data_IF_991355800997
#
_entry.id   IF_991355800997
#
_cell.length_a   1.000
_cell.length_b   1.000
_cell.length_c   1.000
_cell.angle_alpha   90.00
_cell.angle_beta   90.00
_cell.angle_gamma   90.00
#
_symmetry.space_group_name_H-M   'P 1'
#
loop_
_entity.id
_entity.type
_entity.pdbx_description
1 polymer ?
#
# COMPACT_ATOMS: atom_id res chain seq x y z
N UNK A 1 7.01 -9.63 23.55
CA UNK A 1 6.00 -9.10 22.55
C UNK A 1 5.55 -7.64 22.85
N UNK A 2 4.44 -7.82 23.87
CA UNK A 2 4.11 -6.38 24.59
C UNK A 2 4.68 -5.52 24.35
N UNK A 3 6.21 -6.04 24.42
CA UNK A 3 6.62 -4.27 24.76
C UNK A 3 7.27 -3.66 23.30
N UNK A 4 7.43 -4.82 22.35
CA UNK A 4 7.60 -4.77 20.78
C UNK A 4 6.47 -3.60 19.97
N UNK A 5 5.36 -4.25 20.43
CA UNK A 5 3.87 -3.73 19.62
C UNK A 5 4.04 -1.89 20.15
N UNK A 6 4.35 -1.82 21.88
CA UNK A 6 4.21 -0.51 22.11
C UNK A 6 5.31 0.12 21.39
N UNK A 7 6.31 -0.30 20.80
CA UNK A 7 7.36 0.11 20.27
C UNK A 7 7.10 0.99 18.93
N UNK A 8 6.54 -0.44 18.30
CA UNK A 8 6.10 -0.12 16.80
C UNK A 8 4.85 0.68 16.92
N UNK A 9 3.96 0.97 17.74
CA UNK A 9 3.02 1.91 17.80
C UNK A 9 3.13 3.43 18.20
N UNK A 10 4.29 3.16 19.29
CA UNK A 10 5.13 4.82 19.29
C UNK A 10 5.67 5.13 17.64
N UNK A 11 6.69 4.27 17.23
CA UNK A 11 7.29 4.38 15.82
C UNK A 11 6.13 4.76 15.23
N UNK A 12 5.08 4.47 15.08
CA UNK A 12 3.46 4.71 14.32
C UNK A 12 2.87 6.57 14.47
N UNK A 13 3.44 7.19 15.73
CA UNK A 13 3.32 8.52 16.28
C UNK A 13 1.94 8.37 17.14
N UNK A 14 1.75 7.23 17.90
CA UNK A 14 0.73 7.09 18.96
C UNK A 14 1.44 7.32 20.29
N UNK A 15 0.07 8.45 21.11
CA UNK A 15 0.80 8.69 22.24
C UNK A 15 0.91 7.92 22.96
N UNK A 16 2.02 6.97 24.07
CA UNK A 16 2.47 6.11 24.58
C UNK A 16 3.51 6.12 25.26
N UNK A 17 3.37 6.29 26.66
CA UNK A 17 4.25 6.17 27.63
C UNK A 17 5.25 5.48 27.59
N UNK A 18 6.43 5.70 26.84
CA UNK A 18 7.55 4.86 26.54
C UNK A 18 8.31 4.19 27.98
N UNK A 19 8.38 5.18 29.32
CA UNK A 19 9.19 4.82 30.30
C UNK A 19 9.83 3.37 31.07
N UNK A 20 8.31 3.06 31.16
CA UNK A 20 8.52 1.68 31.76
C UNK A 20 8.59 0.58 30.38
N UNK A 21 8.28 0.69 29.64
CA UNK A 21 8.87 0.04 28.13
C UNK A 21 10.17 0.04 28.07
N UNK A 22 10.62 1.20 28.09
CA UNK A 22 12.47 0.96 28.04
C UNK A 22 13.37 0.56 28.96
N UNK A 23 12.64 0.52 30.54
CA UNK A 23 13.17 0.03 31.42
C UNK A 23 13.15 -1.69 30.97
N UNK A 24 12.59 -1.75 30.54
CA UNK A 24 12.26 -3.50 30.42
C UNK A 24 12.95 -3.97 28.64
N UNK A 25 13.61 -2.80 28.23
CA UNK A 25 13.19 -3.37 26.80
C UNK A 25 14.66 -4.21 26.57
N UNK A 26 14.84 -5.13 25.95
CA UNK A 26 16.00 -5.85 25.29
C UNK A 26 16.39 -5.65 24.01
N UNK A 27 17.40 -4.55 23.91
CA UNK A 27 17.50 -4.01 22.89
C UNK A 27 18.43 -4.60 21.60
N UNK A 28 18.84 -5.47 22.08
CA UNK A 28 19.76 -6.72 20.98
C UNK A 28 18.48 -8.10 20.41
N UNK A 29 17.48 -8.03 21.30
CA UNK A 29 16.17 -8.96 20.66
C UNK A 29 15.59 -8.34 19.84
N UNK A 30 14.96 -6.87 20.64
CA UNK A 30 14.45 -5.79 19.43
C UNK A 30 14.79 -5.65 18.10
N UNK A 31 16.14 -4.99 18.16
CA UNK A 31 16.93 -5.12 16.77
C UNK A 31 16.99 -6.41 16.06
N UNK A 32 16.74 -7.74 16.39
CA UNK A 32 17.30 -9.21 15.96
C UNK A 32 15.53 -9.17 15.37
N UNK A 33 14.80 -8.80 15.98
CA UNK A 33 13.73 -8.41 15.55
C UNK A 33 13.38 -7.72 14.39
N UNK A 34 13.46 -6.39 14.97
CA UNK A 34 13.02 -5.38 13.12
C UNK A 34 14.17 -5.90 12.17
N UNK A 35 15.62 -6.82 12.09
CA UNK A 35 15.87 -7.20 11.28
C UNK A 35 15.39 -7.82 10.36
N UNK A 36 15.19 -8.77 11.33
CA UNK A 36 13.85 -9.87 10.69
C UNK A 36 13.04 -9.83 9.79
N UNK A 37 12.26 -8.52 10.43
CA UNK A 37 10.98 -8.33 9.81
C UNK A 37 11.19 -7.44 8.66
N UNK A 38 12.26 -7.24 8.54
CA UNK A 38 12.66 -5.60 7.55
C UNK A 38 12.27 -4.18 7.56
N UNK A 39 12.22 -3.79 8.57
CA UNK A 39 11.59 -2.82 9.58
C UNK A 39 13.18 -1.74 10.15
N UNK A 40 13.98 -2.17 9.60
CA UNK A 40 15.52 -1.42 10.35
C UNK A 40 15.39 0.08 10.59
N UNK A 41 15.16 0.53 9.44
CA UNK A 41 15.05 2.08 8.83
C UNK A 41 13.45 3.16 9.79
N UNK A 42 12.47 2.55 10.16
CA UNK A 42 11.13 2.74 10.72
C UNK A 42 11.49 3.00 11.69
N UNK A 43 11.82 1.88 12.55
CA UNK A 43 12.63 1.49 13.99
C UNK A 43 13.48 2.15 14.34
N UNK A 44 14.07 2.52 13.27
CA UNK A 44 15.01 3.76 14.12
C UNK A 44 14.51 5.01 14.01
N UNK A 45 14.19 5.60 13.51
CA UNK A 45 13.21 6.79 13.70
C UNK A 45 12.30 6.57 14.74
N UNK A 46 12.19 5.78 15.29
CA UNK A 46 11.57 5.59 16.64
C UNK A 46 12.81 5.46 17.37
N UNK A 47 13.77 4.82 17.56
CA UNK A 47 14.82 5.24 18.54
C UNK A 47 15.55 6.47 18.81
N UNK A 48 15.60 7.28 17.32
CA UNK A 48 16.10 8.73 17.30
C UNK A 48 14.59 9.61 18.39
N UNK A 49 13.82 9.40 18.43
CA UNK A 49 12.74 10.17 18.91
C UNK A 49 12.37 10.01 20.38
N UNK A 50 12.93 8.25 20.14
CA UNK A 50 13.20 8.03 22.20
C UNK A 50 14.39 9.04 22.59
N UNK A 51 15.47 8.95 22.11
CA UNK A 51 16.97 9.80 22.30
C UNK A 51 16.33 11.25 22.72
N UNK A 52 14.97 11.80 22.07
CA UNK A 52 14.85 13.48 22.00
C UNK A 52 14.01 13.28 23.00
N UNK A 53 13.03 12.63 23.17
CA UNK A 53 11.91 12.43 24.35
C UNK A 53 11.99 11.68 25.88
N UNK A 54 12.62 11.10 25.90
CA UNK A 54 12.68 10.00 27.06
C UNK A 54 14.50 9.54 27.21
N UNK A 55 15.29 10.20 26.97
CA UNK A 55 16.95 10.49 27.30
C UNK A 55 17.39 10.41 29.06
N UNK A 56 16.63 10.26 29.93
CA UNK A 56 17.00 10.08 31.21
C UNK A 56 15.97 8.15 31.31
N UNK A 57 15.55 7.94 31.03
CA UNK A 57 14.74 6.85 30.94
C UNK A 57 15.49 5.73 30.03
N UNK A 58 16.57 6.05 29.17
CA UNK A 58 17.40 5.43 28.09
C UNK A 58 18.78 5.49 29.07
N UNK A 59 19.10 6.72 29.90
CA UNK A 59 20.32 6.52 30.91
C UNK A 59 19.91 5.46 31.64
N UNK A 60 19.33 5.20 32.02
CA UNK A 60 18.58 3.63 33.19
C UNK A 60 19.02 2.60 32.46
N UNK A 61 18.69 2.87 31.17
CA UNK A 61 18.69 1.19 30.18
C UNK A 61 19.20 1.44 28.50
N UNK A 62 20.60 1.67 28.70
CA UNK A 62 21.10 1.91 27.14
C UNK A 62 21.35 1.32 26.28
N UNK A 63 21.08 1.75 25.02
CA UNK A 63 21.60 1.25 23.80
C UNK A 63 22.88 1.30 23.87
N UNK A 64 23.91 -0.03 23.73
CA UNK A 64 24.89 -0.30 23.29
C UNK A 64 25.87 0.17 22.26
N UNK A 65 26.74 1.00 22.89
CA UNK A 65 27.14 1.94 21.60
C UNK A 65 27.58 1.07 20.49
N UNK A 66 27.81 -0.26 20.24
CA UNK A 66 28.14 -1.01 18.86
C UNK A 66 26.63 -1.28 18.27
N UNK A 67 25.96 -1.38 19.02
CA UNK A 67 24.59 -2.10 18.68
C UNK A 67 24.10 -0.68 18.21
N UNK A 68 23.84 0.41 18.35
CA UNK A 68 23.38 1.58 18.40
C UNK A 68 24.18 1.95 16.48
N UNK A 69 25.49 1.98 17.03
CA UNK A 69 26.16 2.47 15.90
C UNK A 69 25.93 1.34 14.58
N UNK A 70 25.55 0.44 14.85
CA UNK A 70 25.02 -0.62 13.63
C UNK A 70 23.72 -0.49 13.18
N UNK A 71 23.09 0.24 14.05
CA UNK A 71 21.50 -0.01 13.48
C UNK A 71 21.53 1.78 12.45
N UNK A 72 22.16 2.73 13.47
CA UNK A 72 22.13 3.94 12.57
C UNK A 72 22.87 3.53 11.68
N UNK A 73 23.83 3.07 10.78
CA UNK A 73 24.98 3.36 9.87
C UNK A 73 23.87 2.15 8.87
N UNK A 74 23.10 1.32 9.70
CA UNK A 74 21.91 0.66 8.23
C UNK A 74 21.13 1.65 8.24
N UNK A 75 20.09 1.91 9.28
CA UNK A 75 18.93 2.64 8.58
C UNK A 75 19.50 3.99 7.68
N UNK A 76 21.22 5.06 7.89
CA UNK A 76 21.24 5.58 6.71
C UNK A 76 21.48 4.68 5.63
N UNK A 77 21.99 3.84 5.60
CA UNK A 77 22.21 2.77 4.12
C UNK A 77 20.55 3.41 3.37
N UNK A 78 19.75 2.35 4.56
CA UNK A 78 18.07 2.19 4.07
C UNK A 78 17.62 4.19 3.52
N UNK A 79 18.06 4.89 3.93
CA UNK A 79 17.86 6.47 3.37
C UNK A 79 18.51 7.17 2.55
N UNK A 80 19.57 6.21 2.19
CA UNK A 80 20.03 6.53 0.91
C UNK A 80 19.74 5.55 -0.50
N UNK A 81 19.51 4.41 -0.05
CA UNK A 81 19.02 3.60 -1.04
C UNK A 81 17.37 4.19 -1.20
N UNK A 82 16.46 4.60 -0.82
CA UNK A 82 15.37 5.11 -0.91
C UNK A 82 15.99 6.15 -1.85
N UNK A 83 16.55 7.20 -1.48
CA UNK A 83 16.59 8.67 -2.65
C UNK A 83 16.60 7.91 -4.21
N UNK A 84 17.96 7.07 -4.06
CA UNK A 84 17.66 5.88 -5.42
C UNK A 84 16.86 5.81 -5.78
N UNK A 85 16.50 4.74 -4.86
CA UNK A 85 15.52 4.00 -5.56
C UNK A 85 13.99 4.76 -6.36
N UNK A 86 14.17 6.23 -5.59
CA UNK A 86 12.96 7.36 -6.06
C UNK A 86 13.12 7.81 -7.29
N UNK A 87 14.81 8.66 -7.93
CA UNK A 87 15.01 8.95 -8.93
C UNK A 87 15.06 7.39 -9.69
N UNK A 88 15.56 6.26 -9.46
CA UNK A 88 14.98 5.17 -10.42
C UNK A 88 13.29 5.40 -11.28
N UNK A 89 12.79 5.42 -10.14
CA UNK A 89 11.48 5.22 -10.02
C UNK A 89 10.79 6.14 -11.34
N UNK A 90 11.37 7.43 -10.86
CA UNK A 90 10.66 8.70 -11.97
C UNK A 90 11.50 7.99 -13.19
N UNK A 91 12.53 7.86 -13.45
CA UNK A 91 13.10 7.70 -14.55
C UNK A 91 12.29 6.92 -15.68
N UNK A 92 12.01 5.55 -14.68
CA UNK A 92 11.65 4.62 -15.42
C UNK A 92 10.31 4.62 -15.51
N UNK A 93 9.55 5.63 -14.99
CA UNK A 93 8.16 6.30 -15.18
C UNK A 93 8.37 7.04 -16.54
N UNK A 94 8.90 8.32 -16.53
CA UNK A 94 9.19 8.87 -17.49
C UNK A 94 9.75 8.03 -18.76
N UNK A 95 10.79 7.40 -18.70
CA UNK A 95 10.70 6.57 -20.07
C UNK A 95 10.00 5.40 -20.46
N UNK A 96 8.74 4.75 -19.62
CA UNK A 96 7.55 3.81 -20.40
C UNK A 96 6.69 4.57 -20.80
N UNK A 97 6.35 6.26 -20.05
CA UNK A 97 5.26 6.92 -21.01
C UNK A 97 6.27 7.86 -21.87
N UNK A 98 7.07 7.98 -22.04
CA UNK A 98 7.77 8.83 -23.66
C UNK A 98 7.54 7.88 -24.83
N UNK A 99 7.62 6.41 -24.56
CA UNK A 99 7.44 5.30 -25.02
C UNK A 99 5.89 4.56 -25.32
N UNK A 100 5.36 5.63 -24.98
CA UNK A 100 3.34 5.29 -25.24
C UNK A 100 3.22 4.29 -24.44
N UNK A 101 3.48 3.66 -23.59
CA UNK A 101 3.48 2.93 -22.42
C UNK A 101 2.74 3.24 -20.97
N UNK A 102 1.78 3.37 -20.75
CA UNK A 102 1.20 3.79 -19.42
C UNK A 102 1.04 2.97 -18.24
N UNK A 103 1.35 3.27 -17.16
CA UNK A 103 2.21 2.47 -16.23
C UNK A 103 1.91 3.13 -14.78
N UNK A 104 1.68 2.29 -14.21
CA UNK A 104 1.74 2.31 -12.78
C UNK A 104 2.66 2.08 -11.47
N UNK A 105 3.37 2.80 -10.48
CA UNK A 105 4.64 1.86 -9.49
C UNK A 105 3.35 1.56 -8.28
N UNK A 106 3.61 0.46 -8.24
CA UNK A 106 2.79 -0.49 -7.27
C UNK A 106 3.94 -0.35 -5.94
N UNK A 107 2.87 -0.65 -4.85
CA UNK A 107 3.34 -0.51 -3.49
C UNK A 107 4.92 0.35 -3.51
N UNK A 108 6.16 -0.08 -2.80
CA UNK A 108 7.06 0.47 -3.22
C UNK A 108 7.26 2.10 -2.64
N UNK A 109 7.74 2.64 -3.49
CA UNK A 109 7.99 4.23 -3.24
C UNK A 109 6.29 5.04 -2.92
N UNK A 110 5.46 4.63 -3.70
CA UNK A 110 3.66 5.15 -3.03
C UNK A 110 3.34 5.24 -1.96
N UNK A 111 3.90 3.71 -0.90
CA UNK A 111 3.57 3.35 0.22
C UNK A 111 4.85 4.03 1.03
N UNK A 112 5.90 4.66 0.46
CA UNK A 112 6.74 5.23 1.27
C UNK A 112 6.46 6.39 1.26
N UNK A 113 5.97 7.10 0.60
CA UNK A 113 5.02 8.42 1.11
C UNK A 113 4.15 8.65 1.94
N UNK A 114 3.60 7.79 2.23
CA UNK A 114 2.54 7.29 3.97
C UNK A 114 3.22 7.78 5.37
N UNK A 115 4.91 7.09 5.11
CA UNK A 115 5.68 6.90 6.18
C UNK A 115 5.67 8.07 6.98
N UNK A 116 6.11 8.03 8.33
CA UNK A 116 6.62 9.64 8.66
C UNK A 116 7.57 10.14 8.57
N UNK A 117 8.19 9.37 7.71
CA UNK A 117 9.70 9.85 7.50
C UNK A 117 9.78 8.81 6.18
N UNK A 118 9.78 9.07 5.02
CA UNK A 118 9.60 8.84 3.45
C UNK A 118 10.53 8.16 3.56
N UNK A 119 12.07 8.34 4.19
CA UNK A 119 13.07 7.61 3.35
C UNK A 119 13.38 6.21 4.28
N UNK A 120 12.56 6.39 5.26
CA UNK A 120 12.77 5.14 6.54
C UNK A 120 12.14 3.90 5.98
N UNK A 121 11.30 3.80 5.17
CA UNK A 121 10.63 2.25 4.74
C UNK A 121 11.77 1.31 4.09
N UNK A 122 12.32 0.30 4.36
CA UNK A 122 13.39 -0.56 4.09
C UNK A 122 12.89 -0.92 2.60
N UNK A 123 13.20 -0.43 1.19
CA UNK A 123 13.26 -0.57 -0.25
C UNK A 123 13.33 -2.09 -0.52
N UNK A 124 12.97 -2.19 -1.74
CA UNK A 124 13.12 -3.72 -2.06
C UNK A 124 13.36 -2.78 -3.75
N UNK A 125 12.55 -4.26 -4.30
CA UNK A 125 12.14 -3.86 -5.76
C UNK A 125 11.25 -2.98 -6.19
N UNK A 126 11.92 -2.26 -7.76
CA UNK A 126 10.22 -1.21 -8.55
C UNK A 126 9.40 -1.98 -9.00
N UNK A 127 8.25 -2.42 -8.48
CA UNK A 127 7.18 -3.20 -9.34
C UNK A 127 6.51 -2.23 -10.25
N UNK A 128 6.37 -2.08 -11.51
CA UNK A 128 5.84 -1.44 -12.40
C UNK A 128 4.67 -1.86 -13.52
N UNK A 129 3.33 -1.82 -12.88
CA UNK A 129 2.38 -2.22 -13.79
C UNK A 129 2.07 -1.76 -14.98
N UNK A 130 2.75 -2.10 -16.28
CA UNK A 130 2.53 -1.70 -17.78
C UNK A 130 1.25 -2.08 -18.00
N UNK A 131 0.06 -1.21 -18.66
CA UNK A 131 -0.93 -1.10 -19.42
C UNK A 131 -1.19 -1.42 -21.16
N UNK A 132 -0.42 -2.55 -20.99
CA UNK A 132 -0.39 -3.12 -22.26
C UNK A 132 0.06 -4.76 -22.57
N UNK A 133 -0.12 -5.24 -23.62
CA UNK A 133 -0.46 -6.50 -23.93
C UNK A 133 0.94 -7.30 -23.87
N UNK A 134 0.87 -8.51 -22.99
CA UNK A 134 2.22 -9.65 -22.71
C UNK A 134 3.46 -9.19 -23.75
N UNK A 135 2.65 -9.64 -24.72
CA UNK A 135 3.91 -9.53 -25.79
C UNK A 135 4.70 -7.83 -26.31
N UNK A 136 3.97 -6.90 -26.24
CA UNK A 136 4.36 -5.48 -26.18
C UNK A 136 4.99 -5.23 -25.00
N UNK A 137 4.94 -5.79 -23.51
CA UNK A 137 5.82 -5.66 -22.60
C UNK A 137 7.16 -6.46 -22.74
N UNK A 138 6.78 -7.91 -23.05
CA UNK A 138 8.06 -8.54 -23.52
C UNK A 138 9.45 -8.02 -24.35
N UNK A 139 8.55 -7.58 -25.59
CA UNK A 139 9.33 -7.06 -26.32
C UNK A 139 10.03 -5.24 -26.35
N UNK A 140 9.69 -4.72 -25.35
CA UNK A 140 9.92 -3.75 -24.73
C UNK A 140 10.96 -3.94 -23.84
N UNK A 141 10.92 -4.59 -23.23
CA UNK A 141 12.04 -5.40 -22.11
C UNK A 141 13.07 -5.46 -22.75
N UNK A 142 12.99 -6.60 -23.71
CA UNK A 142 14.16 -7.05 -24.58
C UNK A 142 14.97 -5.85 -24.95
N UNK A 143 14.14 -5.24 -25.60
CA UNK A 143 14.54 -3.93 -26.44
C UNK A 143 15.85 -2.95 -25.56
N UNK A 144 15.04 -2.93 -24.33
CA UNK A 144 15.49 -1.68 -23.24
C UNK A 144 15.93 -1.94 -22.10
N UNK A 145 16.16 -3.62 -21.81
CA UNK A 145 16.82 -4.04 -20.73
C UNK A 145 17.35 -5.38 -21.08
N UNK A 146 18.28 -5.56 -20.03
CA UNK A 146 19.08 -6.70 -20.09
C UNK A 146 18.14 -7.63 -19.16
N UNK A 147 17.43 -8.67 -20.18
CA UNK A 147 16.30 -9.67 -19.19
C UNK A 147 16.84 -11.04 -19.55
N UNK A 148 16.90 -11.53 -18.14
CA UNK A 148 17.33 -13.57 -17.95
C UNK A 148 15.95 -14.34 -19.24
N UNK A 149 16.11 -15.53 -19.33
CA UNK A 149 15.63 -16.40 -20.16
C UNK A 149 14.51 -16.78 -19.17
N UNK A 150 14.09 -16.44 -18.13
CA UNK A 150 12.88 -16.80 -17.22
C UNK A 150 11.93 -15.71 -16.74
N UNK A 151 11.25 -15.62 -18.02
CA UNK A 151 9.77 -14.95 -18.03
C UNK A 151 8.97 -15.82 -16.91
N UNK A 152 8.66 -14.98 -15.96
CA UNK A 152 7.20 -15.22 -15.11
C UNK A 152 6.42 -14.85 -15.54
N UNK A 153 5.05 -15.96 -15.27
CA UNK A 153 3.60 -15.82 -15.14
C UNK A 153 3.08 -14.24 -15.03
N UNK A 154 3.44 -13.59 -14.19
CA UNK A 154 2.96 -12.03 -13.96
C UNK A 154 3.75 -11.43 -14.02
N UNK A 155 4.87 -11.00 -14.20
CA UNK A 155 6.37 -10.58 -14.36
C UNK A 155 7.74 -10.57 -15.45
N UNK A 156 8.21 -9.46 -15.71
CA UNK A 156 9.57 -9.56 -15.84
C UNK A 156 10.08 -9.26 -14.92
N UNK A 157 11.67 -9.78 -14.87
CA UNK A 157 12.61 -9.78 -14.02
C UNK A 157 13.63 -9.03 -14.46
N UNK A 158 14.45 -7.33 -14.23
CA UNK A 158 15.43 -7.22 -14.57
C UNK A 158 15.87 -5.73 -13.66
N UNK A 159 16.74 -5.11 -14.25
CA UNK A 159 17.47 -3.85 -13.21
C UNK A 159 17.59 -2.75 -14.13
N UNK A 160 17.71 -1.58 -13.26
CA UNK A 160 17.65 -0.59 -13.95
C UNK A 160 18.96 0.41 -13.27
N UNK A 161 19.65 1.11 -13.23
CA UNK A 161 20.93 1.87 -12.52
C UNK A 161 20.99 0.70 -11.16
N UNK A 162 21.15 -0.77 -11.30
CA UNK A 162 21.18 -1.37 -9.95
C UNK A 162 20.53 -1.40 -9.57
N UNK A 163 19.30 -0.98 -9.68
CA UNK A 163 17.84 -1.48 -8.95
C UNK A 163 16.77 -2.30 -9.17
N UNK A 164 16.50 -3.65 -8.48
CA UNK A 164 15.62 -4.50 -9.41
C UNK A 164 14.50 -3.82 -10.14
N UNK A 165 13.76 -4.20 -10.75
CA UNK A 165 12.98 -3.81 -11.73
C UNK A 165 12.13 -4.95 -11.94
N UNK A 166 10.72 -5.07 -11.97
CA UNK A 166 9.75 -6.22 -12.10
C UNK A 166 8.85 -5.45 -12.90
N UNK A 167 8.75 -5.91 -14.61
CA UNK A 167 7.51 -5.20 -15.49
C UNK A 167 6.21 -6.46 -15.00
N UNK A 168 5.38 -5.74 -14.53
CA UNK A 168 4.31 -6.78 -14.30
C UNK A 168 3.36 -6.75 -15.59
N UNK A 169 3.08 -7.51 -15.79
CA UNK A 169 2.20 -7.99 -16.81
C UNK A 169 0.69 -7.64 -16.38
N UNK A 170 0.39 -7.64 -14.40
CA UNK A 170 -0.99 -7.46 -14.27
C UNK A 170 -0.43 -7.63 -12.68
N UNK A 171 -1.20 -6.67 -12.10
CA UNK A 171 -0.88 -6.46 -10.60
C UNK A 171 -0.47 -7.49 -9.27
N UNK A 172 -1.14 -8.23 -9.70
CA UNK A 172 -1.17 -10.05 -8.21
C UNK A 172 -1.85 -10.74 -9.52
N UNK A 173 -1.67 -11.92 -8.46
CA UNK A 173 -2.35 -13.35 -9.39
C UNK A 173 -2.85 -14.04 -7.95
N UNK A 174 -4.11 -14.68 -8.18
CA UNK A 174 -4.58 -15.74 -7.06
C UNK A 174 -4.77 -17.02 -7.43
N UNK A 175 -4.55 -17.75 -6.39
CA UNK A 175 -4.52 -19.16 -6.83
C UNK A 175 -5.76 -20.34 -7.23
N UNK A 176 -6.99 -19.48 -6.59
CA UNK A 176 -8.13 -20.32 -6.97
C UNK A 176 -8.52 -19.59 -8.12
N UNK A 177 -8.79 -19.85 -9.70
CA UNK A 177 -8.78 -19.82 -10.75
C UNK A 177 -10.34 -18.45 -11.18
N UNK A 178 -11.33 -19.38 -10.47
CA UNK A 178 -12.36 -17.99 -10.09
C UNK A 178 -12.76 -16.60 -9.76
N UNK A 179 -11.69 -16.90 -8.60
CA UNK A 179 -11.19 -15.41 -8.28
C UNK A 179 -9.96 -14.80 -8.72
N UNK A 180 -9.10 -15.45 -9.21
CA UNK A 180 -8.64 -14.75 -10.11
C UNK A 180 -8.31 -14.07 -11.35
N UNK A 181 -9.78 -14.94 -12.39
CA UNK A 181 -10.34 -14.32 -13.31
C UNK A 181 -11.09 -13.31 -12.91
N UNK A 182 -12.04 -13.06 -11.51
CA UNK A 182 -12.51 -12.23 -11.16
C UNK A 182 -11.52 -11.03 -11.19
N UNK A 183 -10.35 -10.84 -10.21
CA UNK A 183 -9.38 -9.95 -10.15
C UNK A 183 -8.71 -9.47 -11.00
N UNK A 184 -8.38 -10.50 -12.34
CA UNK A 184 -7.63 -9.66 -13.76
C UNK A 184 -8.69 -9.25 -14.39
N UNK A 185 -10.08 -9.35 -14.45
CA UNK A 185 -11.15 -8.33 -15.00
C UNK A 185 -11.35 -7.06 -14.16
N UNK A 186 -11.25 -7.34 -12.97
CA UNK A 186 -11.10 -5.66 -12.31
C UNK A 186 -10.14 -5.40 -12.34
N UNK A 187 -8.82 -5.28 -12.75
CA UNK A 187 -7.67 -4.96 -12.98
C UNK A 187 -8.01 -4.35 -14.42
N UNK A 188 -7.91 -5.37 -15.24
CA UNK A 188 -8.13 -4.17 -17.02
C UNK A 188 -8.91 -3.04 -16.81
N UNK A 189 -10.14 -3.02 -16.41
CA UNK A 189 -11.02 -1.75 -15.82
C UNK A 189 -11.16 -0.71 -15.59
N UNK A 190 -9.75 -1.25 -14.32
CA UNK A 190 -9.38 0.21 -13.40
C UNK A 190 -7.64 0.50 -13.79
N UNK A 191 -7.00 0.16 -14.68
CA UNK A 191 -6.19 0.48 -15.12
C UNK A 191 -5.31 1.95 -15.57
N UNK A 192 -6.20 2.70 -16.39
CA UNK A 192 -6.71 4.07 -16.87
C UNK A 192 -6.48 4.61 -15.93
N UNK A 193 -7.58 4.22 -15.04
CA UNK A 193 -7.37 5.22 -13.62
C UNK A 193 -6.28 4.87 -12.84
N UNK A 194 -5.76 4.04 -12.55
CA UNK A 194 -4.57 3.78 -11.86
C UNK A 194 -3.36 4.34 -12.34
N UNK A 195 -3.26 4.05 -14.33
CA UNK A 195 -1.73 5.02 -14.59
C UNK A 195 -1.90 6.12 -14.86
N UNK A 196 -2.87 7.15 -14.35
CA UNK A 196 -3.00 8.66 -14.41
C UNK A 196 -3.31 8.71 -13.34
N UNK A 197 -3.01 8.43 -12.00
CA UNK A 197 -2.60 8.72 -10.47
C UNK A 197 -1.95 9.33 -10.20
N UNK A 198 -1.27 10.80 -10.76
CA UNK A 198 0.34 10.88 -10.70
C UNK A 198 0.51 11.76 -9.25
N UNK A 199 1.77 11.30 -8.95
CA UNK A 199 2.33 12.16 -7.55
C UNK A 199 3.76 12.17 -7.86
N UNK A 200 4.05 13.72 -7.16
CA UNK A 200 5.77 13.76 -6.91
C UNK A 200 5.91 13.29 -5.92
N UNK A 201 7.48 12.15 -6.33
CA UNK A 201 8.29 12.23 -5.31
C UNK A 201 8.83 13.15 -4.49
N UNK A 202 9.66 12.76 -3.35
CA UNK A 202 10.30 13.46 -2.26
C UNK A 202 11.66 14.39 -3.36
N UNK A 203 11.82 15.88 -2.93
CA UNK A 203 13.29 15.98 -2.99
C UNK A 203 13.31 16.71 -4.77
N UNK A 204 12.33 16.39 -5.24
CA UNK A 204 11.72 16.69 -6.70
C UNK A 204 12.53 15.89 -7.71
N UNK A 205 12.68 14.40 -6.82
CA UNK A 205 13.08 13.09 -7.72
C UNK A 205 12.28 12.97 -8.63
N UNK A 206 11.02 13.59 -9.18
CA UNK A 206 10.57 13.74 -10.52
C UNK A 206 8.97 13.11 -9.75
N UNK A 207 8.07 12.39 -10.57
CA UNK A 207 7.05 12.03 -11.02
C UNK A 207 6.39 10.67 -11.27
N UNK A 208 5.39 9.76 -10.18
CA UNK A 208 5.15 8.53 -11.09
C UNK A 208 3.53 8.24 -10.67
N UNK A 209 3.04 7.27 -11.64
CA UNK A 209 2.00 7.25 -10.88
C UNK A 209 1.64 6.05 -10.44
N UNK A 210 0.79 6.19 -9.26
CA UNK A 210 0.68 5.11 -7.84
C UNK A 210 -0.73 5.00 -7.60
N UNK A 211 -1.01 3.30 -7.36
CA UNK A 211 -2.67 3.65 -7.51
C UNK A 211 -3.43 4.57 -6.18
N UNK A 212 -4.95 4.77 -6.63
CA UNK A 212 -5.75 5.16 -6.35
C UNK A 212 -5.71 4.38 -4.82
N UNK A 213 -6.44 5.54 -3.65
CA UNK A 213 -6.54 4.93 -2.23
C UNK A 213 -7.75 3.68 -2.46
N UNK A 214 -8.32 3.75 -2.86
CA UNK A 214 -9.46 2.85 -2.70
C UNK A 214 -9.46 1.40 -3.68
N UNK A 215 -8.32 1.53 -4.35
CA UNK A 215 -8.01 0.13 -6.02
C UNK A 215 -6.43 -0.68 -4.25
N UNK A 216 -5.82 0.46 -4.12
CA UNK A 216 -4.62 0.05 -3.06
C UNK A 216 -5.20 -0.78 -2.03
N UNK A 217 -5.80 -0.37 -1.26
CA UNK A 217 -6.93 -1.08 0.03
C UNK A 217 -7.21 -2.62 -0.25
N UNK A 218 -7.50 -2.90 -2.00
CA UNK A 218 -8.36 -4.17 -2.70
C UNK A 218 -6.75 -4.78 -2.69
N UNK A 219 -6.23 -4.00 -3.44
CA UNK A 219 -4.77 -4.59 -3.98
C UNK A 219 -3.76 -5.29 -3.33
N UNK A 220 -3.71 -4.39 -2.58
CA UNK A 220 -2.58 -4.72 -1.31
C UNK A 220 -2.80 -5.93 -0.70
N UNK A 221 -4.05 -5.60 -0.45
CA UNK A 221 -4.62 -7.17 0.37
C UNK A 221 -4.70 -8.48 -0.76
N UNK A 222 -4.72 -8.15 -1.76
CA UNK A 222 -4.63 -9.40 -2.61
C UNK A 222 -3.28 -9.58 -2.77
N UNK A 223 -2.60 -8.80 -2.62
CA UNK A 223 -1.19 -9.15 -2.51
C UNK A 223 -0.34 -9.85 -1.58
N UNK A 224 -0.87 -9.44 -0.13
CA UNK A 224 -0.66 -10.07 1.11
C UNK A 224 -1.20 -10.94 1.07
N UNK A 225 -2.11 -11.28 0.56
CA UNK A 225 -2.85 -13.08 0.43
C UNK A 225 -1.81 -13.50 -0.29
N UNK A 226 -1.61 -13.63 -1.40
CA UNK A 226 -0.81 -14.29 -2.11
C UNK A 226 0.21 -14.65 -1.68
N UNK A 227 1.09 -13.61 -1.39
CA UNK A 227 2.13 -14.10 -0.56
C UNK A 227 2.11 -14.63 0.66
N UNK A 228 1.17 -14.46 1.60
CA UNK A 228 1.10 -15.71 2.76
C UNK A 228 1.11 -16.82 2.56
N UNK A 229 0.68 -17.20 0.93
CA UNK A 229 0.30 -19.14 0.86
C UNK A 229 2.12 -19.09 0.16
N UNK A 230 2.72 -18.17 -0.90
CA UNK A 230 3.61 -18.69 -1.03
C UNK A 230 4.61 -18.62 -0.53
N UNK A 231 5.26 -17.45 0.25
CA UNK A 231 6.49 -17.35 1.04
C UNK A 231 6.43 -17.12 2.11
N UNK A 232 5.12 -16.40 2.76
CA UNK A 232 4.44 -16.09 4.07
C UNK A 232 4.71 -14.39 3.83
N UNK A 233 4.17 -13.33 4.89
CA UNK A 233 4.60 -11.98 4.99
C UNK A 233 5.31 -11.62 5.86
N UNK A 234 5.87 -10.54 6.35
CA UNK A 234 6.68 -10.02 7.40
C UNK A 234 6.02 -9.05 7.72
N UNK A 235 6.69 -7.83 8.80
CA UNK A 235 5.74 -6.82 9.87
C UNK A 235 5.85 -6.02 8.89
N UNK A 236 7.15 -6.21 7.56
CA UNK A 236 7.39 -4.52 6.59
C UNK A 236 6.08 -4.51 5.97
N UNK A 237 5.19 -5.69 5.46
CA UNK A 237 4.25 -5.68 4.61
C UNK A 237 3.15 -5.28 5.69
N UNK A 238 3.10 -5.52 6.75
CA UNK A 238 2.00 -5.55 7.91
C UNK A 238 1.84 -3.67 7.79
N UNK A 239 3.13 -3.28 8.07
CA UNK A 239 3.04 -2.16 7.92
C UNK A 239 2.85 -0.99 7.01
N UNK A 240 3.07 -1.67 6.11
CA UNK A 240 2.68 -0.64 5.20
C UNK A 240 1.19 -0.79 4.77
N UNK A 241 0.58 -1.97 5.10
CA UNK A 241 -0.76 -2.14 5.07
C UNK A 241 -1.63 -1.26 5.72
N UNK A 242 -1.11 -1.16 7.14
CA UNK A 242 -1.50 -0.66 7.85
C UNK A 242 -1.70 1.37 7.34
N UNK A 243 -0.92 1.67 7.18
CA UNK A 243 -0.61 2.68 6.67
C UNK A 243 -1.55 3.07 4.94
N UNK A 244 -1.56 2.11 4.73
CA UNK A 244 -2.61 2.44 2.88
C UNK A 244 -3.83 2.41 3.81
N UNK A 245 -4.82 1.70 4.73
CA UNK A 245 -6.13 1.34 5.29
C UNK A 245 -6.20 3.04 6.20
N UNK A 246 -5.04 3.61 6.85
CA UNK A 246 -5.07 4.02 7.90
C UNK A 246 -5.45 5.68 6.78
N UNK A 247 -4.25 5.62 5.60
CA UNK A 247 -4.94 7.05 4.70
C UNK A 247 -6.12 6.92 3.88
N UNK A 248 -6.59 5.54 3.29
CA UNK A 248 -7.88 5.53 2.67
C UNK A 248 -9.26 6.01 3.85
N UNK A 249 -9.06 5.46 5.30
CA UNK A 249 -10.03 5.56 6.07
C UNK A 249 -9.81 7.43 6.47
N UNK A 250 -8.62 8.21 6.52
CA UNK A 250 -8.83 9.61 6.63
C UNK A 250 -9.59 10.51 5.25
N UNK A 251 -9.33 9.90 4.02
CA UNK A 251 -10.09 10.61 2.84
C UNK A 251 -11.42 10.12 3.35
N UNK A 252 -12.04 9.27 3.48
CA UNK A 252 -13.63 9.04 3.49
C UNK A 252 -13.99 9.66 4.85
N UNK A 253 -13.41 9.71 5.69
CA UNK A 253 -14.10 10.93 6.93
C UNK A 253 -14.11 11.80 6.83
N UNK A 254 -13.23 12.65 5.65
CA UNK A 254 -12.71 13.92 5.23
C UNK A 254 -14.28 14.18 4.40
N UNK A 255 -14.21 13.36 3.28
CA UNK A 255 -15.46 13.69 2.15
C UNK A 255 -16.67 13.58 2.93
N UNK A 256 -17.13 12.58 4.19
CA UNK A 256 -18.61 12.78 4.84
C UNK A 256 -18.91 13.90 5.72
N UNK A 257 -17.71 14.43 6.19
CA UNK A 257 -17.81 16.12 7.00
C UNK A 257 -18.01 17.28 5.98
N UNK A 258 -18.05 16.92 4.57
CA UNK A 258 -17.87 17.88 3.79
C UNK A 258 -19.02 17.84 3.34
N UNK A 259 -20.08 16.78 3.02
CA UNK A 259 -21.57 16.42 2.77
C UNK A 259 -22.42 16.86 3.39
N UNK A 260 -22.34 16.83 4.75
CA UNK A 260 -23.10 17.38 6.11
C UNK A 260 -23.10 19.08 6.45
N UNK A 261 -23.21 19.97 5.36
CA UNK A 261 -23.24 21.54 6.22
C UNK A 261 -24.73 21.96 7.04
N UNK A 262 -24.84 20.96 8.20
CA UNK A 262 -25.15 21.51 9.63
C UNK A 262 -24.76 21.95 10.71
N UNK A 263 -24.14 23.12 10.29
CA UNK A 263 -23.50 23.79 11.76
C UNK A 263 -24.27 25.29 11.77
N UNK A 264 -25.43 25.50 12.18
CA UNK A 264 -25.86 26.56 12.60
C UNK A 264 -25.35 27.77 13.02
N UNK A 265 -24.96 28.66 12.07
CA UNK A 265 -25.11 29.99 12.23
C UNK A 265 -25.33 30.51 13.07
N UNK A 266 -24.69 31.00 14.05
CA UNK A 266 -25.82 31.69 15.37
C UNK A 266 -25.37 33.34 14.79
N UNK A 267 -26.20 34.23 14.37
CA UNK A 267 -26.16 35.30 14.29
C UNK A 267 -25.48 36.56 15.94
N UNK A 268 -24.53 36.49 15.89
CA UNK A 268 -23.60 37.45 16.77
C UNK A 268 -23.95 38.75 16.16
N UNK A 269 -24.96 39.66 15.77
CA UNK A 269 -24.69 41.15 15.27
C UNK A 269 -23.95 42.14 16.44
N UNK A 270 -22.50 42.32 15.30
CA UNK A 270 -21.80 43.78 16.32
C UNK A 270 -21.29 45.06 14.97
N UNK A 271 -22.17 46.19 15.01
CA UNK A 271 -21.91 46.80 13.88
C UNK A 271 -20.72 47.33 14.13
N UNK A 272 -19.73 47.33 13.36
CA UNK A 272 -18.82 48.87 13.62
C UNK A 272 -18.24 49.38 12.30
N UNK A 273 -18.52 50.77 12.37
CA UNK A 273 -18.23 51.90 11.38
C UNK A 273 -16.79 51.82 10.49
N UNK A 274 -16.78 52.41 9.34
CA UNK A 274 -15.12 52.87 9.56
C UNK A 274 -15.22 54.36 9.91
N UNK A 275 -13.89 54.78 9.61
CA UNK A 275 -13.07 55.90 10.09
C UNK A 275 -12.00 56.02 8.86
N UNK A 276 -11.50 56.62 7.89
CA UNK A 276 -10.47 56.92 6.91
C UNK A 276 -9.20 58.08 7.17
N UNK A 277 -8.46 57.87 6.36
CA UNK A 277 -7.07 58.76 6.37
C UNK A 277 -5.98 58.15 6.48
N UNK A 278 -4.59 58.11 5.88
CA UNK A 278 -4.01 58.84 4.88
C UNK A 278 -2.70 58.28 4.12
N UNK A 279 -2.77 59.14 2.61
CA UNK A 279 -1.53 59.18 1.74
C UNK A 279 -0.13 58.80 2.46
N UNK A 280 0.23 58.39 1.07
CA UNK A 280 1.97 58.33 0.90
C UNK A 280 2.20 57.77 -0.31
N UNK A 281 2.99 58.74 -1.26
CA UNK A 281 3.30 58.52 -2.55
C UNK A 281 4.98 58.25 -2.40
N UNK A 282 5.14 57.50 -3.54
CA UNK A 282 6.40 57.09 -3.58
C UNK A 282 6.82 56.27 -5.06
N UNK A 283 6.37 56.60 -6.33
CA UNK A 283 6.84 56.19 -7.26
C UNK A 283 8.10 55.41 -7.70
N UNK A 284 8.34 54.79 -9.44
CA UNK A 284 8.91 54.58 -10.07
C UNK A 284 9.11 52.78 -10.52
N UNK A 285 8.99 53.22 -11.37
CA UNK A 285 9.05 52.08 -13.19
C UNK A 285 8.83 50.61 -13.31
N UNK A 286 8.24 50.39 -13.96
CA UNK A 286 8.22 49.30 -15.10
C UNK A 286 9.17 49.87 -15.69
N UNK A 287 9.49 48.59 -17.26
CA UNK A 287 8.48 48.19 -18.06
C UNK A 287 8.17 46.23 -18.59
N UNK A 288 7.85 46.53 -19.09
CA UNK A 288 7.48 45.48 -20.54
C UNK A 288 7.24 44.28 -20.59
N UNK A 289 5.92 43.87 -21.01
CA UNK A 289 5.39 43.06 -22.22
C UNK A 289 6.20 42.02 -22.22
N UNK A 290 5.13 40.77 -22.48
CA UNK A 290 4.76 39.88 -23.65
C UNK A 290 3.73 39.15 -23.54
N UNK A 291 2.46 39.57 -24.51
CA UNK A 291 1.42 38.44 -24.54
C UNK A 291 0.84 37.44 -24.36
N UNK A 292 -0.75 37.37 -24.44
CA UNK A 292 -1.67 36.70 -24.23
C UNK A 292 -1.71 35.59 -25.48
N UNK A 293 -2.01 34.54 -25.42
CA UNK A 293 -3.77 34.11 -26.18
C UNK A 293 -4.46 33.86 -25.71
N UNK A 294 -5.70 33.79 -26.53
CA UNK A 294 -7.07 33.62 -27.04
C UNK A 294 -8.02 32.72 -26.00
N UNK A 295 -8.82 33.53 -25.81
CA UNK A 295 -10.38 33.40 -24.85
C UNK A 295 -10.84 31.46 -26.12
N UNK A 296 -11.39 30.69 -25.54
CA UNK A 296 -12.57 30.34 -26.20
C UNK A 296 -13.49 29.93 -25.09
N UNK A 297 -14.54 30.40 -24.92
CA UNK A 297 -15.76 30.39 -24.41
C UNK A 297 -16.20 28.99 -24.22
N UNK A 298 -16.98 28.29 -23.12
CA UNK A 298 -18.32 27.84 -22.66
C UNK A 298 -18.07 26.55 -21.66
N UNK A 299 -19.03 26.74 -20.77
CA UNK A 299 -19.67 25.74 -19.81
C UNK A 299 -19.37 25.47 -18.30
N UNK A 300 -20.19 26.03 -17.68
CA UNK A 300 -19.72 26.31 -15.62
C UNK A 300 -20.04 24.88 -14.86
N UNK A 301 -19.05 25.14 -13.71
CA UNK A 301 -18.46 24.55 -12.78
C UNK A 301 -19.72 22.99 -12.42
N UNK A 302 -19.24 21.92 -12.35
CA UNK A 302 -19.42 20.60 -11.59
C UNK A 302 -18.34 20.00 -11.00
N UNK A 303 -18.04 20.42 -9.99
CA UNK A 303 -16.84 20.34 -8.81
C UNK A 303 -17.69 18.82 -8.22
N UNK A 304 -16.99 17.72 -9.00
CA UNK A 304 -17.08 16.36 -8.33
C UNK A 304 -15.76 15.97 -8.24
N UNK A 305 -15.61 15.19 -6.58
CA UNK A 305 -13.97 14.55 -6.73
C UNK A 305 -14.23 13.29 -7.66
N UNK A 306 -12.99 13.21 -8.73
CA UNK A 306 -12.84 12.15 -9.48
C UNK A 306 -13.48 10.70 -9.10
N UNK A 307 -12.44 10.53 -7.48
CA UNK A 307 -12.55 9.04 -6.60
C UNK A 307 -13.80 8.69 -6.53
N UNK A 308 -14.82 9.48 -6.27
CA UNK A 308 -15.92 8.69 -6.06
C UNK A 308 -16.87 8.39 -7.30
N UNK A 309 -17.09 9.08 -7.86
CA UNK A 309 -18.16 9.22 -9.49
C UNK A 309 -17.52 7.87 -10.57
N UNK A 310 -16.40 7.56 -10.27
CA UNK A 310 -15.89 6.01 -10.71
C UNK A 310 -16.37 4.84 -10.78
N UNK A 311 -16.64 4.79 -9.63
CA UNK A 311 -17.41 3.54 -8.97
C UNK A 311 -18.60 3.21 -8.58
N UNK A 312 -19.07 3.98 -8.84
CA UNK A 312 -20.94 4.15 -9.07
C UNK A 312 -21.59 3.35 -10.41
N UNK A 313 -20.34 3.78 -11.47
CA UNK A 313 -20.34 3.32 -13.04
C UNK A 313 -19.88 2.00 -12.93
N UNK A 314 -19.53 1.29 -11.93
CA UNK A 314 -18.66 -0.42 -11.99
C UNK A 314 -19.78 -1.25 -11.37
N UNK A 315 -20.88 -0.87 -10.47
CA UNK A 315 -21.50 -1.63 -9.94
C UNK A 315 -22.88 -2.60 -10.51
N UNK A 316 -23.60 -2.02 -11.58
CA UNK A 316 -25.00 -2.43 -12.07
C UNK A 316 -24.29 -2.91 -13.83
N UNK A 317 -24.25 -4.27 -13.89
CA UNK A 317 -24.39 -5.13 -15.31
C UNK A 317 -24.72 -6.30 -14.99
N UNK A 318 -26.48 -5.99 -14.63
CA UNK A 318 -27.22 -7.11 -14.79
C UNK A 318 -28.29 -6.46 -15.80
N UNK A 319 -28.83 -7.19 -17.01
CA UNK A 319 -29.80 -7.16 -17.66
C UNK A 319 -30.73 -7.02 -17.10
N UNK A 320 -31.84 -5.65 -17.28
CA UNK A 320 -33.25 -6.10 -17.05
C UNK A 320 -34.02 -5.34 -17.99
N UNK A 321 -34.91 -5.93 -18.83
CA UNK A 321 -35.33 -5.36 -19.84
C UNK A 321 -36.88 -4.91 -18.98
N UNK A 322 -37.40 -3.78 -19.33
CA UNK A 322 -38.44 -2.98 -19.83
C UNK A 322 -40.27 -3.59 -18.97
N UNK A 323 -40.28 -2.85 -17.67
CA UNK A 323 -41.92 -2.63 -17.89
C UNK A 323 -42.33 -1.73 -17.21
N UNK A 324 -43.15 -0.97 -17.54
CA UNK A 324 -43.88 0.21 -16.81
C UNK A 324 -44.92 -0.08 -16.17
N UNK A 325 -45.27 0.45 -15.09
CA UNK A 325 -46.49 0.88 -14.38
C UNK A 325 -46.68 0.71 -12.53
N UNK A 326 -47.35 2.36 -12.61
CA UNK A 326 -47.70 1.81 -10.85
C UNK A 326 -47.15 3.06 -9.54
N UNK A 327 -47.65 3.95 -9.95
CA UNK A 327 -47.35 5.39 -8.84
C UNK A 327 -47.40 4.92 -7.83
N UNK A 328 -46.81 4.91 -6.39
CA UNK A 328 -46.78 4.97 -5.24
C UNK A 328 -45.49 5.24 -4.53
N UNK A 329 -46.10 6.50 -3.84
CA UNK A 329 -45.09 7.75 -3.00
C UNK A 329 -44.63 6.98 -1.76
N UNK A 330 -43.31 5.95 -1.76
CA UNK A 330 -42.61 5.76 -0.54
C UNK A 330 -41.31 6.09 -0.49
N UNK A 331 -40.91 7.08 0.09
CA UNK A 331 -39.74 7.49 0.33
C UNK A 331 -38.82 6.31 0.16
N UNK A 332 -37.96 6.02 -1.04
CA UNK A 332 -37.04 5.61 -1.04
C UNK A 332 -35.87 6.32 -0.38
N UNK A 333 -35.02 5.77 0.61
CA UNK A 333 -33.86 6.14 1.47
C UNK A 333 -33.04 5.91 0.50
N UNK A 334 -32.30 7.00 -0.26
CA UNK A 334 -31.29 6.49 -1.02
C UNK A 334 -30.18 6.37 0.11
N UNK A 335 -29.43 5.68 0.49
CA UNK A 335 -28.55 5.01 0.95
C UNK A 335 -27.29 5.50 -0.18
N UNK A 336 -26.87 6.41 0.73
CA UNK A 336 -25.31 7.11 -0.55
C UNK A 336 -24.43 5.78 0.38
N UNK A 337 -24.01 5.19 -0.74
CA UNK A 337 -23.12 3.84 -0.42
C UNK A 337 -21.77 4.61 -0.62
N UNK A 338 -21.30 4.35 0.41
CA UNK A 338 -20.34 4.96 1.03
C UNK A 338 -18.93 3.74 0.49
N UNK A 339 -17.39 4.86 0.59
CA UNK A 339 -16.64 3.94 0.09
C UNK A 339 -15.92 3.27 0.86
N UNK A 340 -16.59 2.93 2.32
CA UNK A 340 -15.83 1.75 2.80
C UNK A 340 -17.18 0.48 2.22
N UNK A 341 -18.17 0.59 2.14
CA UNK A 341 -19.13 -0.70 1.39
C UNK A 341 -18.73 -1.17 0.23
N UNK A 342 -18.03 -0.33 -0.70
CA UNK A 342 -17.51 -0.11 -2.33
C UNK A 342 -16.41 -1.54 -1.83
N UNK A 343 -15.28 -1.14 -1.33
CA UNK A 343 -14.44 -2.04 -0.85
C UNK A 343 -14.33 -3.42 -0.22
N UNK A 344 -15.53 -3.23 0.52
CA UNK A 344 -16.18 -4.52 1.36
C UNK A 344 -16.88 -5.18 0.87
N UNK A 345 -17.76 -4.78 -0.66
CA UNK A 345 -17.96 -5.61 -1.36
C UNK A 345 -17.23 -6.31 -2.41
N UNK A 346 -16.30 -5.44 -2.71
CA UNK A 346 -15.12 -5.80 -3.66
C UNK A 346 -14.26 -7.13 -2.71
N UNK A 347 -13.76 -6.90 -1.49
CA UNK A 347 -13.09 -8.21 -0.53
C UNK A 347 -14.50 -9.12 -1.02
N UNK A 348 -15.50 -9.61 -0.88
CA UNK A 348 -16.26 -10.45 -0.39
C UNK A 348 -16.47 -10.95 -2.15
N UNK A 349 -16.66 -10.23 -2.95
CA UNK A 349 -16.71 -10.88 -4.82
C UNK A 349 -15.04 -11.37 -4.61
N UNK A 350 -13.86 -10.77 -4.29
CA UNK A 350 -12.81 -11.45 -4.49
C UNK A 350 -12.48 -12.89 -3.13
N UNK A 351 -13.59 -13.20 -2.47
CA UNK A 351 -13.00 -14.16 -1.85
C UNK A 351 -12.16 -13.74 -0.38
N UNK A 352 -11.78 -12.82 -0.70
CA UNK A 352 -10.73 -12.02 0.50
C UNK A 352 -11.31 -11.54 2.12
N UNK A 353 -12.64 -12.13 2.28
CA UNK A 353 -13.45 -11.15 3.14
C UNK A 353 -12.81 -12.03 4.79
N UNK A 354 -12.62 -13.56 4.72
CA UNK A 354 -12.07 -14.24 5.75
C UNK A 354 -10.36 -13.72 5.70
N UNK A 355 -9.79 -13.49 5.41
CA UNK A 355 -8.13 -12.84 4.92
C UNK A 355 -8.28 -11.52 5.85
N UNK A 356 -9.27 -10.77 5.25
CA UNK A 356 -9.44 -9.03 5.44
C UNK A 356 -9.49 -9.03 7.32
N UNK A 357 -10.61 -10.13 7.92
CA UNK A 357 -10.57 -9.91 9.00
C UNK A 357 -9.51 -10.41 9.46
N UNK A 358 -9.18 -11.56 9.54
CA UNK A 358 -7.47 -11.74 9.75
C UNK A 358 -6.51 -10.68 10.21
N UNK A 359 -6.40 -10.25 8.60
CA UNK A 359 -5.17 -8.86 8.74
C UNK A 359 -5.83 -7.73 9.34
N UNK A 360 -7.21 -7.14 9.57
CA UNK A 360 -7.40 -6.39 10.35
C UNK A 360 -7.13 -6.40 12.11
N UNK A 361 -7.19 -7.63 12.45
CA UNK A 361 -6.77 -8.23 13.62
C UNK A 361 -5.49 -7.95 14.35
N UNK A 362 -4.59 -8.28 13.01
CA UNK A 362 -2.98 -8.18 12.82
C UNK A 362 -2.95 -6.57 13.07
N UNK A 363 -3.75 -5.85 12.33
CA UNK A 363 -3.44 -3.83 12.38
C UNK A 363 -3.75 -3.84 13.58
N UNK A 364 -4.90 -3.98 14.26
CA UNK A 364 -5.10 -3.95 15.67
C UNK A 364 -4.40 -4.01 16.38
N UNK A 365 -3.86 -5.32 17.11
CA UNK A 365 -2.98 -5.98 17.75
C UNK A 365 -2.03 -4.99 18.14
N UNK A 366 -0.98 -5.25 16.77
CA UNK A 366 0.35 -5.33 16.76
C UNK A 366 0.44 -3.17 16.70
N UNK A 367 -0.36 -3.11 15.73
CA UNK A 367 0.00 -1.78 15.35
C UNK A 367 -1.29 -0.91 15.61
N UNK A 368 -2.25 -1.07 16.79
CA UNK A 368 -3.39 -0.12 17.17
C UNK A 368 -4.07 0.36 15.71
N UNK A 369 -4.65 0.44 15.20
CA UNK A 369 -5.53 0.12 13.95
C UNK A 369 -7.26 0.31 14.69
N UNK A 370 -7.78 1.76 14.89
CA UNK A 370 -9.09 1.50 15.26
C UNK A 370 -10.12 0.62 14.61
N UNK A 371 -10.99 0.62 15.45
CA UNK A 371 -11.88 -0.42 14.67
C UNK A 371 -12.83 0.68 14.07
N UNK A 372 -12.67 1.65 13.78
CA UNK A 372 -13.67 2.40 13.02
C UNK A 372 -13.17 2.93 11.61
N UNK A 373 -11.93 2.49 11.30
CA UNK A 373 -10.93 2.45 10.41
C UNK A 373 -10.98 0.88 9.74
N UNK A 374 -11.50 -0.36 10.02
CA UNK A 374 -11.62 -1.02 10.00
C UNK A 374 -12.59 -1.55 8.41
N UNK A 375 -11.64 -2.30 7.09
CA UNK A 375 -12.45 -2.59 5.88
C UNK A 375 -13.05 -3.93 6.31
N UNK A 376 -13.03 -4.76 7.52
CA UNK A 376 -13.67 -5.79 7.51
C UNK A 376 -13.70 -6.18 9.16
N UNK A 377 -14.69 -7.03 9.54
CA UNK A 377 -14.80 -7.08 11.21
C UNK A 377 -13.57 -8.54 11.59
N UNK A 378 -13.21 -7.69 12.98
CA UNK A 378 -11.83 -8.41 13.63
C UNK A 378 -12.38 -9.90 12.93
N UNK A 379 -11.51 -10.98 12.93
CA UNK A 379 -11.55 -12.80 12.96
C UNK A 379 -10.00 -12.90 13.95
N UNK A 380 -10.44 -13.04 14.89
CA UNK A 380 -9.26 -12.77 15.88
C UNK A 380 -9.17 -14.55 15.74
N UNK A 381 -9.71 -15.41 15.08
CA UNK A 381 -9.08 -16.89 15.38
C UNK A 381 -7.69 -17.02 14.49
N UNK A 382 -8.57 -16.59 13.16
CA UNK A 382 -7.47 -16.41 11.92
C UNK A 382 -5.93 -15.26 12.16
N UNK A 383 -6.77 -13.99 12.82
CA UNK A 383 -5.30 -13.08 12.96
C UNK A 383 -4.72 -13.45 14.21
N UNK A 384 -4.82 -14.39 14.77
CA UNK A 384 -4.03 -15.30 15.80
C UNK A 384 -2.64 -15.93 15.05
N UNK A 385 -3.48 -16.92 14.01
CA UNK A 385 -2.27 -17.81 13.31
C UNK A 385 -1.82 -16.74 12.43
N UNK A 386 -2.24 -15.79 11.66
CA UNK A 386 -1.58 -14.64 10.39
C UNK A 386 -0.38 -14.10 11.61
N UNK A 387 -0.83 -13.67 12.82
CA UNK A 387 0.28 -13.00 13.50
C UNK A 387 1.11 -13.92 13.76
N UNK A 388 1.03 -14.90 14.25
CA UNK A 388 1.96 -16.33 14.95
C UNK A 388 2.82 -16.47 13.44
N UNK A 389 2.21 -16.63 12.13
CA UNK A 389 3.08 -16.96 10.97
C UNK A 389 3.97 -15.87 10.79
N UNK A 390 3.85 -14.20 10.78
CA UNK A 390 4.19 -13.43 10.92
C UNK A 390 5.78 -13.20 11.78
N UNK A 391 5.16 -13.51 12.86
CA UNK A 391 6.34 -13.34 13.81
C UNK A 391 7.67 -14.71 13.26
N UNK A 392 7.01 -15.63 13.37
CA UNK A 392 7.88 -16.69 12.98
C UNK A 392 8.69 -16.67 12.09
N UNK A 393 8.04 -16.28 10.80
CA UNK A 393 8.34 -16.31 9.40
C UNK A 393 9.48 -15.28 9.22
N UNK A 394 9.48 -13.85 9.92
CA UNK A 394 9.75 -12.93 9.42
C UNK A 394 9.74 -12.60 7.52
N UNK A 395 10.29 -11.71 7.51
CA UNK A 395 9.78 -10.56 6.18
C UNK A 395 9.96 -12.13 5.02
N UNK A 396 9.06 -11.95 4.37
CA UNK A 396 9.33 -12.89 3.07
C UNK A 396 9.42 -14.82 3.39
N UNK A 397 8.97 -15.05 4.79
CA UNK A 397 9.03 -16.34 5.75
C UNK A 397 10.54 -17.08 5.42
N UNK A 398 11.86 -15.85 5.28
CA UNK A 398 12.88 -16.15 5.42
C UNK A 398 13.65 -16.65 6.42
N UNK A 399 12.73 -16.75 8.12
CA UNK A 399 13.06 -16.92 9.11
C UNK A 399 12.56 -18.13 9.74
N UNK A 400 11.40 -18.95 8.99
CA UNK A 400 10.86 -19.99 9.48
C UNK A 400 11.82 -21.39 9.45
N UNK A 401 12.05 -21.59 10.80
CA UNK A 401 12.22 -23.00 11.17
C UNK A 401 11.60 -23.90 11.45
N UNK A 402 10.21 -23.99 11.93
CA UNK A 402 8.63 -25.07 11.90
C UNK A 402 8.98 -25.94 10.37
N UNK A 403 9.02 -24.70 9.35
CA UNK A 403 8.88 -25.92 8.01
C UNK A 403 10.07 -26.08 7.04
N UNK A 404 11.34 -26.31 7.71
CA UNK A 404 12.55 -25.71 7.83
C UNK A 404 13.00 -24.82 6.74
N UNK A 405 14.42 -24.41 6.74
CA UNK A 405 15.11 -23.47 5.90
C UNK A 405 14.87 -23.45 4.18
N UNK A 406 13.75 -22.80 4.02
CA UNK A 406 13.12 -23.06 2.36
C UNK A 406 14.44 -22.75 1.35
N UNK A 407 15.00 -21.71 1.83
CA UNK A 407 16.61 -21.31 0.67
C UNK A 407 17.24 -22.24 0.75
N UNK A 408 17.93 -22.91 1.61
CA UNK A 408 18.78 -24.09 1.65
C UNK A 408 18.46 -25.59 1.26
N UNK A 409 17.32 -25.60 0.78
CA UNK A 409 16.63 -26.89 0.22
C UNK A 409 16.53 -27.15 -1.05
N UNK A 410 16.87 -28.12 -2.21
CA UNK A 410 16.52 -28.42 -3.30
C UNK A 410 15.52 -28.17 -3.96
N UNK A 411 15.14 -27.84 -5.05
CA UNK A 411 13.31 -27.33 -5.53
C UNK A 411 12.69 -28.28 -5.10
N UNK A 412 12.66 -29.68 -5.39
CA UNK A 412 11.52 -30.64 -4.86
C UNK A 412 11.03 -30.97 -3.58
N UNK A 413 12.24 -30.59 -2.57
CA UNK A 413 11.73 -30.02 -1.06
C UNK A 413 11.17 -29.16 -0.92
N UNK A 414 11.53 -28.25 -1.44
CA UNK A 414 10.83 -26.69 -1.15
C UNK A 414 9.55 -26.77 -1.74
N UNK A 415 9.05 -27.64 -3.12
CA UNK A 415 7.72 -27.58 -3.29
C UNK A 415 6.88 -28.20 -2.26
N UNK A 416 7.63 -29.39 -2.07
CA UNK A 416 6.53 -30.48 -1.09
C UNK A 416 6.15 -29.87 0.56
N UNK A 417 7.13 -28.97 0.87
CA UNK A 417 7.31 -27.89 2.37
C UNK A 417 6.27 -27.20 1.88
N UNK A 418 6.44 -26.53 0.84
CA UNK A 418 5.15 -25.35 0.78
C UNK A 418 4.01 -26.02 0.56
N UNK A 419 3.84 -27.20 -0.24
CA UNK A 419 2.29 -27.69 0.14
C UNK A 419 2.00 -28.03 1.41
N UNK A 420 2.97 -28.93 2.27
CA UNK A 420 2.53 -28.91 3.35
C UNK A 420 2.64 -28.37 4.85
N UNK A 421 2.82 -26.88 4.03
CA UNK A 421 2.62 -25.90 4.67
C UNK A 421 1.53 -25.31 4.61
N UNK A 422 1.00 -25.26 2.93
CA UNK A 422 -0.12 -24.67 3.02
C UNK A 422 -1.33 -25.63 3.33
N UNK A 423 -1.22 -27.00 3.34
CA UNK A 423 -2.49 -28.00 4.06
C UNK A 423 -2.83 -27.65 5.26
N UNK A 424 -1.81 -26.90 5.71
CA UNK A 424 -2.37 -26.37 7.47
C UNK A 424 -3.39 -25.62 7.20
N UNK A 425 -3.43 -24.41 6.34
CA UNK A 425 -4.47 -23.55 6.26
C UNK A 425 -6.13 -24.07 5.61
N UNK A 426 -6.34 -25.01 4.82
CA UNK A 426 -6.98 -25.84 4.55
C UNK A 426 -7.58 -25.16 4.93
N UNK A 427 -8.39 -25.13 6.52
CA UNK A 427 -9.39 -25.39 7.48
C UNK A 427 -9.37 -23.83 7.57
N UNK A 428 -8.69 -23.27 7.16
CA UNK A 428 -8.97 -21.15 7.58
C UNK A 428 -9.25 -20.80 6.03
N UNK A 429 -8.48 -21.20 4.65
CA UNK A 429 -8.89 -21.06 3.71
C UNK A 429 -8.83 -21.78 2.62
N UNK A 430 -10.08 -22.66 2.52
CA UNK A 430 -9.76 -24.26 1.68
C UNK A 430 -10.22 -23.45 -0.02
N UNK A 431 -10.60 -22.63 -0.34
CA UNK A 431 -10.57 -22.03 -1.46
C UNK A 431 -9.19 -21.72 -2.01
N UNK A 432 -8.28 -20.74 -1.37
CA UNK A 432 -7.08 -20.76 -1.88
C UNK A 432 -5.76 -22.23 -1.84
N UNK A 433 -5.75 -22.60 -0.31
CA UNK A 433 -5.27 -23.18 0.12
C UNK A 433 -5.37 -24.68 -0.89
N UNK A 434 -6.11 -25.52 -1.19
CA UNK A 434 -6.81 -26.63 -2.11
C UNK A 434 -6.41 -25.98 -3.71
N UNK A 435 -6.30 -24.80 -3.88
CA UNK A 435 -6.20 -24.63 -5.67
C UNK A 435 -4.55 -24.29 -5.83
N UNK A 436 -3.79 -24.04 -4.62
CA UNK A 436 -2.37 -23.35 -4.40
C UNK A 436 -1.54 -24.64 -5.32
N UNK A 437 -1.56 -25.79 -4.66
CA UNK A 437 -0.91 -27.11 -5.44
C UNK A 437 -0.93 -27.15 -6.94
N UNK A 438 -2.32 -27.29 -7.41
CA UNK A 438 -2.67 -27.48 -8.53
C UNK A 438 -1.95 -25.75 -9.50
N UNK A 439 -2.40 -24.83 -9.10
CA UNK A 439 -1.70 -23.54 -9.83
C UNK A 439 0.07 -23.45 -9.52
N UNK A 440 0.14 -23.89 -8.67
CA UNK A 440 2.05 -24.27 -8.68
C UNK A 440 2.15 -25.11 -9.74
N UNK A 441 1.97 -26.45 -9.88
CA UNK A 441 1.58 -27.82 -10.65
C UNK A 441 1.73 -26.89 -12.32
N UNK A 442 0.58 -26.40 -12.17
CA UNK A 442 0.49 -25.68 -13.72
C UNK A 442 1.68 -24.54 -14.08
N UNK A 443 2.07 -23.66 -12.89
CA UNK A 443 2.97 -22.77 -13.32
C UNK A 443 4.32 -23.05 -13.61
N UNK A 444 4.74 -24.35 -12.81
CA UNK A 444 6.05 -25.24 -13.38
C UNK A 444 6.04 -25.43 -14.73
N UNK A 445 4.97 -26.06 -15.76
CA UNK A 445 5.29 -26.85 -17.11
C UNK A 445 4.60 -25.68 -17.94
N UNK A 446 3.96 -24.09 -17.34
CA UNK A 446 3.99 -23.16 -17.95
C UNK A 446 5.25 -22.39 -18.14
N UNK A 447 6.13 -22.53 -16.90
CA UNK A 447 7.32 -21.65 -17.47
C UNK A 447 7.95 -22.68 -18.22
N UNK A 448 8.34 -24.47 -18.25
CA UNK A 448 9.20 -25.53 -19.04
C UNK A 448 8.60 -24.70 -20.53
N UNK A 449 7.66 -24.23 -21.18
CA UNK A 449 7.05 -24.21 -22.28
C UNK A 449 7.69 -22.51 -23.05
N UNK A 450 7.70 -21.57 -21.92
CA UNK A 450 7.76 -20.22 -22.11
C UNK A 450 9.78 -19.91 -21.60
N UNK A 451 10.17 -20.76 -21.66
CA UNK A 451 11.62 -20.74 -21.44
C UNK A 451 12.37 -20.36 -22.82
#
# INVERSE_FOLDING_TARGET
MNAIFKFLKYCLGYNIDMGKVIAKMDWRQLYTFVSNQAIIGFCFDGIERLGNEYSEELKKNPIERDLLMTWMGKAQQIRRQNTKVNTVASKLYSMLREDGLRCCILKGQGNALMYPNVYSRNPGDIDVWVNASRSQITEYAKKHFEIGDDIRYHHIETSMDGVPVELHFFPCSMNNPLYHARLQKWFRKNADLQCSHIVGLPDGAGDIAIPTKAFNVVYQLCHLYHHFFDEGIGMRQIIDYFLVVNDFSKNVFLNNNFSNPSVSLSKGSSTFSPSPSSSGSGDVTAPSRCSEPLRSKDGGPSKVSPDCAVWDRLGTGGDMSSECYGASTTAVRSSSTTAFDVVQRKLKYLGLWKFAGAVMYVLHEALGLSEEKMIAPMDKKRGKLLLAEILNGGNFGKHFTKYGHFTQQGMAKKYFLKIWRNMHFVRYYPAEALCEPIFRTWHFFWRLRHK
#
